data_IF_091188263677
#
_entry.id   IF_091188263677
#
_cell.length_a   1.000
_cell.length_b   1.000
_cell.length_c   1.000
_cell.angle_alpha   90.00
_cell.angle_beta   90.00
_cell.angle_gamma   90.00
#
_symmetry.space_group_name_H-M   'P 1'
#
loop_
_entity.id
_entity.type
_entity.pdbx_description
1 polymer ?
#
# COMPACT_ATOMS: atom_id res chain seq x y z
N UNK A 1 -9.74 -6.23 20.48
CA UNK A 1 -9.02 -7.38 19.96
C UNK A 1 -7.80 -7.00 19.35
N UNK A 2 -6.82 -7.84 19.42
CA UNK A 2 -5.32 -7.73 18.69
C UNK A 2 -5.13 -7.71 17.38
N UNK A 3 -4.95 -7.23 16.67
CA UNK A 3 -5.02 -7.06 14.79
C UNK A 3 -3.15 -6.94 14.98
N UNK A 4 -3.02 -8.15 13.79
CA UNK A 4 -1.59 -8.25 13.31
C UNK A 4 -1.81 -7.06 12.06
N UNK A 5 -0.57 -5.92 11.76
CA UNK A 5 -0.75 -5.36 10.78
C UNK A 5 0.36 -6.14 10.04
N UNK A 6 -0.10 -6.54 8.88
CA UNK A 6 1.08 -7.06 7.53
C UNK A 6 1.33 -5.81 7.13
N UNK A 7 2.43 -5.50 7.46
CA UNK A 7 3.39 -4.37 6.77
C UNK A 7 4.20 -3.97 7.45
N UNK A 8 4.97 -3.85 6.43
CA UNK A 8 7.18 -3.49 6.71
C UNK A 8 7.02 -1.85 6.68
N UNK A 9 6.06 -1.50 5.93
CA UNK A 9 5.98 0.48 5.60
C UNK A 9 5.47 0.60 6.98
N UNK A 10 6.63 1.79 7.31
CA UNK A 10 6.31 2.40 8.79
C UNK A 10 5.30 3.73 8.58
N UNK A 11 4.94 4.10 7.36
CA UNK A 11 3.97 5.00 7.25
C UNK A 11 2.59 4.53 7.18
N UNK A 12 2.61 3.35 6.27
CA UNK A 12 0.77 2.77 6.52
C UNK A 12 1.13 2.19 7.88
N UNK A 13 1.86 1.47 8.53
CA UNK A 13 1.93 0.84 9.88
C UNK A 13 1.08 1.80 10.71
N UNK A 14 2.03 3.26 11.09
CA UNK A 14 1.23 4.39 12.01
C UNK A 14 -0.22 4.64 11.39
N UNK A 15 -0.59 4.17 10.38
CA UNK A 15 -1.89 4.84 9.68
C UNK A 15 -2.80 3.96 10.35
N UNK A 16 -2.33 2.39 9.63
CA UNK A 16 -3.81 1.66 10.23
C UNK A 16 -3.86 1.59 11.93
N UNK A 17 -2.54 1.69 12.65
CA UNK A 17 -2.15 1.73 14.26
C UNK A 17 -3.43 2.79 14.91
N UNK A 18 -3.33 3.91 14.26
CA UNK A 18 -4.00 5.28 14.49
C UNK A 18 -5.36 5.18 14.19
N UNK A 19 -5.76 4.42 13.17
CA UNK A 19 -7.58 4.35 12.68
C UNK A 19 -7.56 3.24 13.63
N UNK A 20 -7.03 2.29 13.78
CA UNK A 20 -7.83 0.96 14.36
C UNK A 20 -7.25 0.86 15.80
N UNK A 21 -6.19 1.67 16.54
CA UNK A 21 -6.75 1.91 17.94
C UNK A 21 -7.84 3.01 18.47
N UNK A 22 -8.16 4.00 17.37
CA UNK A 22 -9.76 4.86 17.70
C UNK A 22 -10.97 3.72 17.53
N UNK A 23 -11.12 2.25 16.86
CA UNK A 23 -11.97 1.49 16.73
C UNK A 23 -11.91 0.69 18.46
N UNK A 24 -10.90 0.78 18.99
CA UNK A 24 -10.44 0.00 20.57
C UNK A 24 -10.08 -1.15 20.31
N UNK A 25 -9.18 -1.21 19.21
CA UNK A 25 -8.55 -2.66 19.02
C UNK A 25 -6.85 -2.11 19.40
N UNK A 26 -6.22 -3.51 20.02
CA UNK A 26 -4.69 -3.22 19.73
C UNK A 26 -4.64 -3.70 18.54
N UNK A 27 -3.11 -2.28 17.66
CA UNK A 27 -2.57 -3.22 16.81
C UNK A 27 -0.76 -3.38 17.15
N UNK A 28 -0.68 -4.83 16.53
CA UNK A 28 1.04 -5.49 16.84
C UNK A 28 1.37 -5.38 15.35
N UNK A 29 2.84 -4.93 15.32
CA UNK A 29 3.45 -4.92 13.69
C UNK A 29 4.00 -6.06 13.86
N UNK A 30 4.83 -6.80 12.18
CA UNK A 30 5.27 -7.84 12.02
C UNK A 30 6.75 -8.01 13.05
N UNK A 31 7.07 -7.13 13.54
CA UNK A 31 8.36 -7.16 13.99
C UNK A 31 7.83 -7.27 15.79
N UNK A 32 6.79 -6.48 16.00
CA UNK A 32 6.12 -6.64 17.39
C UNK A 32 6.44 -8.31 17.64
N UNK A 33 5.92 -9.12 16.75
CA UNK A 33 5.55 -10.16 16.82
C UNK A 33 6.64 -11.36 16.33
N UNK A 34 7.73 -10.80 16.25
CA UNK A 34 8.89 -11.50 15.67
C UNK A 34 8.31 -12.56 14.61
N UNK A 35 8.04 -11.98 13.20
CA UNK A 35 7.37 -12.34 12.16
C UNK A 35 8.29 -12.15 10.82
N UNK A 36 9.06 -12.62 9.97
CA UNK A 36 9.50 -12.07 9.29
C UNK A 36 9.54 -12.94 8.00
N UNK A 37 8.45 -13.35 7.60
CA UNK A 37 7.73 -13.39 6.05
C UNK A 37 7.72 -12.64 5.09
N UNK A 38 7.81 -13.30 3.94
CA UNK A 38 7.77 -12.06 3.32
C UNK A 38 7.20 -12.82 1.77
N UNK A 39 5.79 -12.28 1.92
CA UNK A 39 5.05 -13.16 0.56
C UNK A 39 4.75 -12.65 -0.58
N UNK A 40 5.47 -13.13 -1.37
CA UNK A 40 5.46 -12.85 -2.92
C UNK A 40 3.75 -12.02 -3.31
N UNK A 41 4.08 -10.91 -3.89
CA UNK A 41 2.70 -10.27 -4.32
C UNK A 41 2.65 -10.20 -5.98
N UNK A 42 2.07 -11.97 -6.14
CA UNK A 42 1.81 -12.19 -7.37
C UNK A 42 0.57 -11.80 -7.92
N UNK A 43 -0.07 -11.09 -7.27
CA UNK A 43 -1.80 -10.73 -8.12
C UNK A 43 -1.26 -9.45 -8.67
N UNK A 44 -2.42 -9.51 -9.75
CA UNK A 44 -2.62 -8.66 -10.98
C UNK A 44 -3.43 -6.83 -10.66
N UNK A 45 -3.89 -7.15 -9.36
CA UNK A 45 -4.77 -6.08 -8.66
C UNK A 45 -4.31 -5.70 -7.24
N UNK A 46 -4.52 -5.02 -6.34
CA UNK A 46 -4.55 -4.23 -5.04
C UNK A 46 -4.97 -5.36 -4.25
N UNK A 47 -6.12 -5.51 -4.48
CA UNK A 47 -6.98 -6.20 -3.61
C UNK A 47 -6.49 -7.64 -3.79
N UNK A 48 -6.12 -8.43 -4.66
CA UNK A 48 -5.23 -9.46 -4.82
C UNK A 48 -4.15 -9.65 -3.94
N UNK A 49 -3.23 -8.73 -4.14
CA UNK A 49 -1.93 -8.74 -3.12
C UNK A 49 -2.21 -8.18 -1.82
N UNK A 50 -3.06 -7.47 -1.12
CA UNK A 50 -3.64 -7.09 0.02
C UNK A 50 -4.17 -8.74 0.77
N UNK A 51 -4.71 -9.26 0.02
CA UNK A 51 -5.43 -10.73 0.53
C UNK A 51 -4.45 -11.57 0.45
N UNK A 52 -3.06 -11.76 -0.51
CA UNK A 52 -2.06 -13.05 -0.14
C UNK A 52 -1.19 -12.22 1.27
N UNK A 53 -0.80 -10.92 1.27
CA UNK A 53 -0.39 -10.65 2.70
C UNK A 53 -1.40 -11.20 3.99
N UNK A 54 -2.64 -10.75 3.93
CA UNK A 54 -3.37 -11.01 4.98
C UNK A 54 -3.53 -12.90 5.32
N UNK A 55 -3.81 -13.17 4.46
CA UNK A 55 -3.84 -15.04 4.34
C UNK A 55 -2.52 -15.37 4.85
N UNK A 56 -1.95 -15.09 4.63
CA UNK A 56 0.02 -15.35 5.08
C UNK A 56 0.30 -14.85 5.99
N UNK A 57 -0.25 -13.69 6.74
CA UNK A 57 0.36 -13.12 8.11
C UNK A 57 -0.70 -14.08 9.72
N UNK A 58 -1.97 -13.65 8.95
CA UNK A 58 -2.96 -14.65 9.54
C UNK A 58 -2.82 -15.81 9.92
N UNK A 59 -2.27 -16.92 8.88
CA UNK A 59 -1.51 -17.87 9.40
C UNK A 59 -0.45 -18.45 10.16
N UNK A 60 0.30 -17.09 10.07
CA UNK A 60 1.60 -17.67 10.60
C UNK A 60 1.58 -17.23 12.08
N UNK A 61 0.54 -16.43 12.27
CA UNK A 61 0.56 -15.32 13.77
C UNK A 61 -0.81 -16.14 14.52
N UNK A 62 -1.54 -16.43 13.80
CA UNK A 62 -3.26 -16.86 14.34
C UNK A 62 -4.12 -15.94 15.13
N UNK A 63 -3.85 -14.21 14.34
CA UNK A 63 -4.43 -13.28 14.73
C UNK A 63 -5.56 -12.72 13.81
N UNK A 64 -6.02 -12.12 13.77
CA UNK A 64 -6.86 -11.10 12.72
C UNK A 64 -5.96 -10.23 12.55
N UNK A 65 -5.87 -10.66 10.94
CA UNK A 65 -4.72 -9.81 10.42
C UNK A 65 -5.64 -8.64 9.31
N UNK A 66 -4.73 -7.54 9.45
CA UNK A 66 -4.82 -6.58 8.18
C UNK A 66 -3.68 -6.12 7.44
N UNK A 67 -3.78 -6.58 6.22
CA UNK A 67 -2.93 -6.19 5.43
C UNK A 67 -3.42 -5.23 3.84
N UNK A 68 -2.75 -4.39 3.47
CA UNK A 68 -2.71 -3.08 2.42
C UNK A 68 -1.97 -3.80 1.23
N UNK A 69 -2.71 -3.15 0.17
CA UNK A 69 -1.62 -2.81 -1.04
C UNK A 69 -2.30 -1.57 -1.72
N UNK A 70 -1.76 -0.44 -2.31
CA UNK A 70 -1.71 0.73 -2.72
C UNK A 70 -1.05 1.15 -3.65
N UNK A 71 -1.27 2.22 -4.59
CA UNK A 71 -0.40 2.81 -5.29
C UNK A 71 -0.93 3.67 -6.26
N UNK A 72 0.15 4.53 -7.04
CA UNK A 72 -0.45 5.22 -7.97
C UNK A 72 -0.90 4.99 -9.56
N UNK A 73 -2.14 5.36 -9.53
CA UNK A 73 -2.47 4.86 -11.25
C UNK A 73 -2.61 6.33 -11.94
N UNK A 74 -1.67 6.19 -13.46
CA UNK A 74 -1.41 7.51 -13.74
C UNK A 74 -1.62 7.28 -15.13
N UNK A 75 -3.28 8.17 -15.74
CA UNK A 75 -3.99 8.09 -16.72
C UNK A 75 -3.01 8.14 -17.99
N UNK A 76 -2.11 9.21 -17.87
CA UNK A 76 -1.01 9.46 -19.06
C UNK A 76 -0.08 8.07 -19.57
N UNK A 77 0.16 7.11 -18.26
CA UNK A 77 0.87 6.20 -18.48
C UNK A 77 0.00 4.89 -18.00
N UNK A 78 -0.96 4.92 -18.79
CA UNK A 78 -1.76 3.82 -18.87
C UNK A 78 -2.03 2.81 -17.08
N UNK A 79 -2.03 4.06 -16.32
CA UNK A 79 -2.46 3.20 -15.30
C UNK A 79 -1.25 3.03 -14.18
N UNK A 80 0.19 3.15 -14.99
CA UNK A 80 1.40 3.10 -14.34
C UNK A 80 1.34 3.94 -13.47
N UNK A 81 2.37 3.70 -11.94
CA UNK A 81 2.81 2.10 -11.92
C UNK A 81 1.84 1.45 -11.67
N UNK A 82 0.53 1.77 -10.72
CA UNK A 82 -0.21 0.64 -10.79
C UNK A 82 0.41 -0.47 -9.02
N UNK A 83 -0.15 -1.40 -9.57
CA UNK A 83 0.45 -2.33 -8.64
C UNK A 83 2.43 -2.39 -8.17
N UNK A 84 3.02 -1.85 -9.06
CA UNK A 84 4.06 -1.96 -8.95
C UNK A 84 5.04 -0.45 -8.57
N UNK A 85 4.33 0.41 -7.56
CA UNK A 85 3.97 1.65 -7.44
C UNK A 85 5.26 1.35 -6.17
N UNK A 86 5.71 0.85 -5.08
CA UNK A 86 6.27 0.37 -4.38
C UNK A 86 8.36 -0.43 -4.94
N UNK A 87 7.91 -0.71 -6.10
CA UNK A 87 9.02 -1.05 -6.90
C UNK A 87 8.95 -0.23 -8.31
N UNK A 88 8.79 0.35 -8.08
CA UNK A 88 8.47 1.17 -10.00
C UNK A 88 9.85 1.66 -10.32
N UNK A 89 10.92 1.71 -9.55
CA UNK A 89 12.23 2.28 -10.17
C UNK A 89 13.06 0.90 -10.10
N UNK A 90 12.53 -0.07 -9.47
CA UNK A 90 13.06 -1.56 -9.66
C UNK A 90 13.31 -1.80 -8.05
N UNK A 91 13.94 -1.26 -7.33
CA UNK A 91 14.14 -1.32 -5.63
C UNK A 91 13.25 -1.41 -5.01
N UNK A 92 12.22 -2.12 -4.35
CA UNK A 92 11.32 -1.90 -3.78
C UNK A 92 12.00 -0.82 -1.87
N UNK A 93 10.35 -0.05 -2.07
CA UNK A 93 10.29 1.24 -1.42
C UNK A 93 11.67 2.37 -1.23
N UNK A 94 12.43 2.22 -2.64
CA UNK A 94 12.94 3.81 -2.90
C UNK A 94 12.55 4.36 -3.82
N UNK A 95 11.51 5.15 -2.66
CA UNK A 95 10.19 6.15 -2.56
C UNK A 95 11.18 7.50 -3.63
N UNK A 96 12.80 7.93 -3.12
CA UNK A 96 13.13 9.12 -4.46
C UNK A 96 13.47 8.33 -5.68
N UNK A 97 13.57 7.12 -5.93
CA UNK A 97 13.78 6.58 -7.41
C UNK A 97 12.50 6.84 -7.66
N UNK A 98 11.58 5.95 -7.10
CA UNK A 98 10.47 5.87 -7.68
C UNK A 98 9.56 7.38 -7.94
N UNK A 99 10.03 8.36 -7.39
CA UNK A 99 9.29 9.69 -7.96
C UNK A 99 10.32 10.12 -9.21
N UNK A 100 11.28 9.92 -8.94
CA UNK A 100 12.73 10.52 -9.48
C UNK A 100 11.89 10.11 -11.25
N UNK A 101 12.05 8.28 -11.39
CA UNK A 101 11.49 8.12 -12.84
C UNK A 101 9.50 8.33 -12.66
N UNK A 102 9.08 8.72 -11.93
CA UNK A 102 7.48 8.89 -12.28
C UNK A 102 7.71 10.61 -12.84
N UNK A 103 8.01 11.48 -12.07
CA UNK A 103 8.88 12.72 -13.33
C UNK A 103 9.27 12.60 -14.58
N UNK A 104 10.27 12.14 -14.53
CA UNK A 104 10.91 11.75 -16.12
C UNK A 104 9.87 11.22 -17.37
N UNK A 105 8.99 10.22 -16.65
CA UNK A 105 8.39 9.64 -17.29
C UNK A 105 6.86 10.70 -17.94
N UNK A 106 6.83 11.54 -16.86
CA UNK A 106 5.79 12.44 -17.00
C UNK A 106 6.50 13.82 -17.70
N UNK A 107 7.55 13.78 -17.74
CA UNK A 107 8.23 15.05 -18.73
C UNK A 107 7.68 15.86 -19.51
N UNK A 108 6.69 14.82 -20.10
CA UNK A 108 6.25 15.69 -21.65
C UNK A 108 4.71 15.81 -21.72
N UNK A 109 4.27 15.86 -20.41
CA UNK A 109 3.06 15.35 -20.25
C UNK A 109 1.79 16.80 -20.10
N UNK A 110 1.73 17.82 -21.19
CA UNK A 110 0.82 18.64 -20.40
C UNK A 110 0.05 18.38 -19.15
N UNK A 111 0.13 20.35 -18.67
CA UNK A 111 -1.05 20.37 -17.66
C UNK A 111 -2.04 20.13 -18.34
N UNK A 112 -2.97 19.61 -17.49
CA UNK A 112 -4.49 19.34 -17.63
C UNK A 112 -4.40 18.32 -18.32
N UNK A 113 -3.40 17.14 -18.65
CA UNK A 113 -3.34 15.48 -18.91
C UNK A 113 -3.02 14.84 -17.62
N UNK A 114 -2.57 15.16 -16.35
CA UNK A 114 -1.49 14.80 -15.48
C UNK A 114 -2.51 13.91 -14.50
N UNK A 115 -3.78 13.48 -15.14
CA UNK A 115 -4.93 13.00 -14.12
C UNK A 115 -4.23 11.35 -13.54
N UNK A 116 -4.29 11.12 -11.83
CA UNK A 116 -3.73 10.04 -11.06
C UNK A 116 -5.11 10.17 -10.49
N UNK A 117 -4.90 8.78 -10.02
CA UNK A 117 -5.67 8.74 -8.51
C UNK A 117 -4.64 7.29 -7.71
N UNK A 118 -4.58 7.95 -6.51
CA UNK A 118 -4.25 6.62 -5.46
C UNK A 118 -5.45 5.54 -5.46
N UNK A 119 -5.00 4.34 -5.35
CA UNK A 119 -5.84 3.65 -5.03
C UNK A 119 -5.27 2.86 -3.91
N UNK A 120 -6.07 2.23 -2.78
CA UNK A 120 -5.56 1.19 -1.83
C UNK A 120 -6.48 -0.06 -1.60
N UNK A 121 -6.12 -0.65 -1.71
CA UNK A 121 -7.25 -2.09 -1.22
C UNK A 121 -6.62 -2.69 0.15
N UNK A 122 -7.69 -2.65 1.28
CA UNK A 122 -7.68 -3.14 2.42
C UNK A 122 -8.21 -4.46 2.97
N UNK A 123 -7.62 -5.32 3.18
CA UNK A 123 -7.81 -7.27 3.25
C UNK A 123 -8.10 -7.00 4.58
N UNK A 124 -8.96 -7.41 5.73
CA UNK A 124 -9.15 -8.32 7.32
C UNK A 124 -9.13 -9.33 6.89
N UNK A 125 -7.99 -10.48 7.32
CA UNK A 125 -9.05 -12.17 7.33
C UNK A 125 -8.91 -12.15 9.04
N UNK A 126 -9.82 -12.95 8.95
CA UNK A 126 -9.75 -13.39 10.68
C UNK A 126 -9.43 -14.95 10.67
N UNK A 127 -8.64 -15.69 11.86
CA UNK A 127 -8.68 -17.01 12.10
C UNK A 127 -9.44 -18.35 11.97
N UNK A 128 -10.46 -17.96 11.57
CA UNK A 128 -12.04 -18.73 11.03
C UNK A 128 -12.02 -18.85 9.78
N UNK A 129 -11.31 -17.65 8.93
CA UNK A 129 -11.70 -18.20 7.73
C UNK A 129 -12.48 -16.53 7.17
N UNK A 130 -12.92 -15.65 8.04
CA UNK A 130 -13.87 -14.62 7.72
C UNK A 130 -13.10 -13.49 7.37
N UNK A 131 -13.41 -13.14 5.91
CA UNK A 131 -12.42 -12.38 5.31
C UNK A 131 -13.69 -10.81 4.86
N UNK A 132 -12.97 -9.57 4.82
CA UNK A 132 -13.48 -8.40 4.65
C UNK A 132 -12.23 -7.68 3.18
N UNK A 133 -12.74 -6.87 2.15
CA UNK A 133 -12.00 -6.58 1.43
C UNK A 133 -12.77 -5.81 1.03
N UNK A 134 -11.97 -4.04 1.01
CA UNK A 134 -12.68 -2.97 0.58
C UNK A 134 -11.46 -2.39 0.25
N UNK A 135 -11.91 -0.93 -1.39
CA UNK A 135 -10.89 -0.42 -1.83
C UNK A 135 -11.53 0.58 -1.77
N UNK A 136 -10.99 2.08 -1.92
CA UNK A 136 -10.53 3.14 -1.85
C UNK A 136 -9.65 3.64 -3.08
N UNK A 137 -10.31 5.01 -3.27
CA UNK A 137 -9.23 5.72 -4.42
C UNK A 137 -9.68 6.94 -3.83
N UNK A 138 -8.51 7.98 -3.97
CA UNK A 138 -7.85 9.50 -4.28
C UNK A 138 -7.86 9.84 -5.68
N UNK A 139 -8.66 10.66 -6.36
CA UNK A 139 -8.37 11.20 -7.31
C UNK A 139 -7.71 12.81 -7.24
N UNK A 140 -6.78 12.95 -8.17
CA UNK A 140 -6.02 14.53 -7.97
C UNK A 140 -4.91 14.40 -9.48
N UNK A 141 -3.93 14.67 -9.48
CA UNK A 141 -3.48 15.13 -10.59
C UNK A 141 -2.24 15.24 -10.02
N UNK A 142 -0.83 14.74 -11.15
CA UNK A 142 0.28 14.28 -10.88
C UNK A 142 1.11 16.06 -10.72
N UNK A 143 1.57 16.28 -9.55
CA UNK A 143 2.44 17.84 -9.53
C UNK A 143 3.47 17.85 -10.88
N UNK A 144 4.04 18.81 -11.16
CA UNK A 144 5.02 19.44 -11.73
C UNK A 144 6.20 18.93 -11.26
N UNK A 145 6.49 19.54 -10.14
CA UNK A 145 7.53 19.16 -9.25
C UNK A 145 7.18 18.64 -7.77
N UNK A 146 7.72 17.89 -6.97
CA UNK A 146 7.55 17.17 -5.83
C UNK A 146 7.39 18.56 -4.92
N UNK A 147 6.39 18.32 -3.96
CA UNK A 147 6.31 19.15 -3.02
C UNK A 147 5.79 18.58 -1.92
N UNK A 148 6.39 19.29 -0.60
CA UNK A 148 6.19 18.94 1.28
C UNK A 148 7.05 17.70 1.26
N UNK A 149 7.56 17.74 2.71
CA UNK A 149 8.47 16.56 3.19
C UNK A 149 7.98 15.87 4.64
N UNK A 150 6.46 16.13 4.82
CA UNK A 150 6.18 15.15 5.97
C UNK A 150 4.96 14.01 5.31
N UNK A 151 5.19 13.41 4.76
CA UNK A 151 4.64 12.13 3.96
C UNK A 151 5.98 11.12 3.40
N UNK A 152 5.04 10.07 2.63
CA UNK A 152 5.87 8.88 2.27
C UNK A 152 5.36 8.52 1.06
N UNK A 153 6.02 7.99 -0.03
CA UNK A 153 5.70 7.30 -1.36
C UNK A 153 5.97 8.47 -2.31
N UNK A 154 5.07 8.05 -3.05
CA UNK A 154 4.60 9.57 -4.37
C UNK A 154 3.69 10.54 -3.61
#
# INVERSE_FOLDING_TARGET
MIVCAATNNAGKLKELRRILTRCGHEVKSLRELGVTLDPEETGTTFAENAKIKAEAFCKATGLPTVADDSGLCVDALNGAPGVYSARYAGEHGNDAANNEKLMAEMQNVPVGQRAAKFVSAVCLILPDGRELVVTGECPGSVALTPAGDNGFGY
#
